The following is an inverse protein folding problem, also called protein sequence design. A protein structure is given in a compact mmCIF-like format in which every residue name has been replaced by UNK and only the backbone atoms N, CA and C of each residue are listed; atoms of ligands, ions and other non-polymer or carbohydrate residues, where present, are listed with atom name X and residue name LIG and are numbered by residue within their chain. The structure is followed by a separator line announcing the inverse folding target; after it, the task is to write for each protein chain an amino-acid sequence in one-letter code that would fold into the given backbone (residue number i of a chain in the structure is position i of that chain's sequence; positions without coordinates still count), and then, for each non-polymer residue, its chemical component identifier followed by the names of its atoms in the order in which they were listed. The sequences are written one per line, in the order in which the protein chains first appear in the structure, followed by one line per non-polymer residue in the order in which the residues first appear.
data_IF_401061095968
#
_entry.id   IF_401061095968
#
_cell.length_a   1.000
_cell.length_b   1.000
_cell.length_c   1.000
_cell.angle_alpha   90.00
_cell.angle_beta   90.00
_cell.angle_gamma   90.00
#
_symmetry.space_group_name_H-M   'P 1'
#
loop_
_entity.id
_entity.type
_entity.pdbx_description
1 polymer ?
#
# COMPACT_ATOMS: atom_id res chain seq x y z
N UNK A 1 27.14 8.15 -3.82
CA UNK A 1 26.58 9.53 -3.64
C UNK A 1 25.10 9.71 -2.43
N UNK A 2 24.61 8.58 -3.37
CA UNK A 2 23.01 8.33 -2.91
C UNK A 2 23.06 7.93 -1.07
N UNK A 3 23.49 6.53 -1.54
CA UNK A 3 23.96 5.42 -0.10
C UNK A 3 24.26 6.39 1.15
N UNK A 4 24.74 7.27 1.24
CA UNK A 4 25.61 8.40 2.13
C UNK A 4 24.37 8.65 2.56
N UNK A 5 23.29 8.95 2.11
CA UNK A 5 22.00 10.64 2.61
C UNK A 5 21.06 9.51 2.99
N UNK A 6 20.87 8.16 2.43
CA UNK A 6 20.10 7.11 3.05
C UNK A 6 20.65 6.40 4.38
N UNK A 7 21.87 6.59 5.20
CA UNK A 7 22.11 6.07 6.12
C UNK A 7 21.02 7.17 7.29
N UNK A 8 21.37 8.46 7.11
CA UNK A 8 21.20 9.68 8.08
C UNK A 8 19.37 9.61 7.94
N UNK A 9 18.59 8.87 7.36
CA UNK A 9 17.40 9.32 7.10
C UNK A 9 16.45 8.53 8.46
N UNK A 10 15.75 8.86 8.68
CA UNK A 10 14.58 7.85 9.54
C UNK A 10 13.46 7.10 8.84
N UNK A 11 13.10 5.88 9.81
CA UNK A 11 12.55 4.89 8.74
C UNK A 11 11.74 5.45 7.89
N UNK A 12 10.76 6.11 8.48
CA UNK A 12 9.75 7.37 7.45
C UNK A 12 10.45 7.95 6.30
N UNK A 13 11.27 8.26 6.43
CA UNK A 13 12.03 9.08 5.20
C UNK A 13 12.40 8.38 4.27
N UNK A 14 12.86 7.36 4.80
CA UNK A 14 13.48 5.72 4.02
C UNK A 14 12.12 5.66 3.07
N UNK A 15 11.42 5.37 3.89
CA UNK A 15 9.98 4.73 2.89
C UNK A 15 9.34 5.56 1.84
N UNK A 16 9.05 6.97 2.27
CA UNK A 16 8.78 8.07 1.27
C UNK A 16 10.02 8.56 0.09
N UNK A 17 11.15 7.95 0.29
CA UNK A 17 12.11 8.38 -0.51
C UNK A 17 11.94 7.07 -1.46
N UNK A 18 11.73 6.37 -0.92
CA UNK A 18 11.65 4.93 -1.93
C UNK A 18 10.47 4.71 -2.99
N UNK A 19 8.96 5.06 -2.12
CA UNK A 19 7.75 5.19 -3.14
C UNK A 19 8.19 6.35 -4.18
N UNK A 20 8.62 7.88 -3.93
CA UNK A 20 9.35 8.79 -4.98
C UNK A 20 9.85 8.21 -5.80
N UNK A 21 11.41 7.61 -5.34
CA UNK A 21 12.14 6.88 -6.50
C UNK A 21 11.45 5.78 -7.75
N UNK A 22 10.13 4.74 -6.72
CA UNK A 22 9.46 4.00 -8.13
C UNK A 22 8.28 4.90 -8.82
N UNK A 23 7.62 6.01 -8.21
CA UNK A 23 6.83 6.45 -9.00
C UNK A 23 7.82 7.99 -10.12
N UNK A 24 8.80 8.25 -9.50
CA UNK A 24 9.36 8.56 -11.03
C UNK A 24 10.45 8.26 -11.84
N UNK A 25 10.89 6.66 -11.87
CA UNK A 25 11.01 6.14 -12.74
C UNK A 25 9.30 5.47 -13.97
N UNK A 26 8.36 5.17 -12.79
CA UNK A 26 7.43 3.96 -13.47
C UNK A 26 6.01 4.94 -13.48
N UNK A 27 5.82 6.10 -12.86
CA UNK A 27 4.77 6.27 -13.31
C UNK A 27 4.59 7.52 -14.66
N UNK A 28 3.68 7.92 -15.35
CA UNK A 28 3.65 8.88 -16.57
C UNK A 28 3.52 9.84 -15.73
N UNK A 29 3.98 10.75 -16.51
CA UNK A 29 4.02 12.37 -16.40
C UNK A 29 2.22 13.20 -15.56
N UNK A 30 1.50 12.49 -16.56
CA UNK A 30 -0.13 12.49 -15.99
C UNK A 30 -0.25 12.03 -14.63
N UNK A 31 0.24 10.78 -14.48
CA UNK A 31 0.03 10.18 -12.95
C UNK A 31 1.05 11.03 -12.20
N UNK A 32 2.26 11.84 -12.69
CA UNK A 32 3.03 12.27 -11.78
C UNK A 32 2.65 13.57 -11.19
N UNK A 33 2.29 14.06 -12.21
CA UNK A 33 1.64 15.49 -11.93
C UNK A 33 0.46 15.55 -10.90
N UNK A 34 -0.57 14.43 -11.11
CA UNK A 34 -1.91 13.52 -10.08
C UNK A 34 -1.35 14.05 -8.78
N UNK A 35 -0.16 12.86 -8.53
CA UNK A 35 0.10 12.66 -7.03
C UNK A 35 0.51 13.92 -6.61
N UNK A 36 1.65 14.90 -7.06
CA UNK A 36 1.57 16.34 -6.80
C UNK A 36 0.95 17.58 -6.92
N UNK A 37 -0.33 16.81 -7.11
CA UNK A 37 -1.82 18.31 -6.81
C UNK A 37 -1.86 19.27 -7.94
N UNK A 38 -0.84 18.73 -8.96
CA UNK A 38 -0.77 19.87 -10.17
C UNK A 38 -1.64 19.71 -11.28
N UNK A 39 -2.87 18.90 -10.89
CA UNK A 39 -4.01 18.73 -11.65
C UNK A 39 -5.30 18.14 -10.73
N UNK A 40 -6.38 18.60 -11.09
CA UNK A 40 -7.24 17.99 -10.53
C UNK A 40 -7.33 16.51 -10.86
N UNK A 41 -8.05 15.34 -9.49
CA UNK A 41 -7.66 13.96 -9.72
C UNK A 41 -9.29 13.81 -9.94
N UNK A 42 -10.09 13.14 -10.99
CA UNK A 42 -11.14 12.11 -11.02
C UNK A 42 -11.10 11.04 -10.76
N UNK A 43 -12.07 10.10 -10.54
CA UNK A 43 -12.46 8.72 -10.01
C UNK A 43 -11.43 7.69 -10.62
N UNK A 44 -11.62 7.95 -12.30
CA UNK A 44 -10.87 7.62 -13.13
C UNK A 44 -9.47 7.60 -13.33
N UNK A 45 -8.67 8.49 -12.69
CA UNK A 45 -7.57 9.08 -12.04
C UNK A 45 -7.35 8.19 -11.34
N UNK A 46 -7.99 8.58 -9.95
CA UNK A 46 -7.72 7.82 -8.68
C UNK A 46 -8.02 6.11 -8.74
N UNK A 47 -8.63 5.93 -9.39
CA UNK A 47 -8.88 4.37 -9.60
C UNK A 47 -7.46 3.92 -10.45
N UNK A 48 -6.60 4.03 -10.79
CA UNK A 48 -5.78 3.95 -12.27
C UNK A 48 -4.27 4.49 -11.20
N UNK A 49 -4.64 5.22 -10.98
CA UNK A 49 -3.39 5.45 -9.60
C UNK A 49 -3.43 4.37 -8.57
N UNK A 50 -4.34 4.77 -7.93
CA UNK A 50 -4.72 3.19 -6.70
C UNK A 50 -3.65 1.83 -7.69
N UNK A 51 -3.85 1.39 -8.27
CA UNK A 51 -3.73 0.03 -9.55
C UNK A 51 -2.35 0.35 -9.22
N UNK A 52 -1.70 0.84 -9.90
CA UNK A 52 -0.55 1.43 -10.07
C UNK A 52 0.31 1.62 -9.19
N UNK A 53 -0.13 2.16 -8.08
CA UNK A 53 0.38 2.71 -6.64
C UNK A 53 1.06 1.09 -6.06
N UNK A 54 -0.04 -0.22 -5.85
CA UNK A 54 -0.06 -1.22 -5.52
C UNK A 54 0.77 -2.19 -6.62
N UNK A 55 1.10 -1.92 -7.54
CA UNK A 55 2.10 -2.65 -8.35
C UNK A 55 3.06 -2.27 -8.30
N UNK A 56 3.24 -1.26 -8.42
CA UNK A 56 4.91 -0.49 -7.71
C UNK A 56 5.55 -0.81 -6.75
N UNK A 57 4.30 -1.61 -5.74
CA UNK A 57 4.81 -1.00 -3.75
C UNK A 57 4.68 0.19 -3.65
N UNK A 58 4.17 0.67 -3.71
CA UNK A 58 4.51 1.93 -3.21
C UNK A 58 3.53 2.73 -2.03
N UNK A 59 3.22 1.74 -1.19
CA UNK A 59 2.19 1.61 0.30
C UNK A 59 1.73 3.05 0.80
N UNK A 60 3.17 3.70 0.43
CA UNK A 60 2.72 5.17 1.75
C UNK A 60 2.15 6.22 0.97
N UNK A 61 2.31 6.03 -0.21
CA UNK A 61 1.90 7.21 -1.58
C UNK A 61 0.19 6.36 -2.03
N UNK A 62 -0.05 5.51 -1.90
CA UNK A 62 -1.58 4.56 -1.72
C UNK A 62 -2.30 5.08 -0.53
N UNK A 63 -1.57 4.97 0.45
CA UNK A 63 -2.58 5.13 1.65
C UNK A 63 -2.91 6.47 1.65
N UNK A 64 -1.59 7.60 1.51
CA UNK A 64 -1.77 8.98 1.34
C UNK A 64 -3.07 9.40 -0.09
N UNK A 65 -2.44 8.97 -0.77
CA UNK A 65 -3.92 9.31 -2.08
C UNK A 65 -5.40 8.82 -1.61
N UNK A 66 -5.92 7.38 -0.86
CA UNK A 66 -7.25 7.08 -0.29
C UNK A 66 -7.26 8.01 0.96
N UNK A 67 -6.41 8.80 1.67
CA UNK A 67 -6.56 9.16 2.75
C UNK A 67 -7.33 10.72 2.69
N UNK A 68 -6.73 11.60 1.17
CA UNK A 68 -6.85 12.63 0.78
C UNK A 68 -8.24 12.52 -0.38
N UNK A 69 -8.59 11.71 -0.58
CA UNK A 69 -9.59 11.02 -1.71
C UNK A 69 -10.70 9.90 -1.23
N UNK A 70 -11.39 10.57 0.20
CA UNK A 70 -12.17 9.27 1.10
C UNK A 70 -13.01 9.19 0.66
N UNK A 71 -13.62 9.94 -0.59
CA UNK A 71 -15.09 9.46 -0.83
C UNK A 71 -14.84 8.87 -2.51
N UNK A 72 -13.53 8.78 -3.22
CA UNK A 72 -12.87 8.10 -3.97
C UNK A 72 -12.50 6.93 -3.74
N UNK A 73 -11.82 6.35 -2.60
CA UNK A 73 -11.27 5.66 -1.63
C UNK A 73 -12.19 4.95 -1.31
N UNK A 74 -13.91 5.24 -0.70
CA UNK A 74 -14.97 4.66 -0.28
C UNK A 74 -15.20 3.63 -1.61
N UNK A 75 -15.95 4.13 -2.93
CA UNK A 75 -16.34 4.07 -3.69
C UNK A 75 -15.62 3.04 -4.34
N UNK A 76 -13.60 2.78 -4.32
CA UNK A 76 -13.29 1.85 -4.50
C UNK A 76 -13.08 0.72 -4.49
N UNK A 77 -13.31 0.99 -2.90
CA UNK A 77 -13.71 -0.56 -2.09
C UNK A 77 -14.55 -0.97 -2.28
N UNK A 78 -16.27 -0.17 -2.17
CA UNK A 78 -17.38 -0.76 -2.54
C UNK A 78 -17.41 -1.26 -3.90
N UNK A 79 -16.20 -1.36 -5.07
CA UNK A 79 -16.22 -2.18 -6.44
C UNK A 79 -15.39 -3.31 -6.01
N UNK A 80 -14.13 -2.91 -5.79
CA UNK A 80 -13.54 -4.45 -5.13
C UNK A 80 -14.13 -5.15 -4.25
N UNK A 81 -14.82 -4.92 -3.61
CA UNK A 81 -16.14 -5.81 -2.77
C UNK A 81 -17.60 -6.08 -3.71
N UNK A 82 -17.72 -5.50 -4.26
CA UNK A 82 -18.77 -6.31 -5.53
C UNK A 82 -17.90 -6.79 -6.64
N UNK A 83 -16.68 -6.98 -6.95
CA UNK A 83 -16.10 -7.98 -8.01
C UNK A 83 -15.34 -9.07 -7.19
N UNK A 84 -15.36 -9.43 -5.77
CA UNK A 84 -14.49 -9.92 -5.31
C UNK A 84 -16.06 -10.86 -4.40
N UNK A 85 -17.03 -10.14 -4.43
CA UNK A 85 -18.63 -10.64 -3.91
C UNK A 85 -18.72 -12.31 -4.46
N UNK A 86 -18.30 -12.94 -5.15
CA UNK A 86 -18.55 -14.07 -6.00
C UNK A 86 -17.23 -14.73 -5.50
N UNK A 87 -16.51 -14.44 -5.29
CA UNK A 87 -15.22 -14.88 -5.18
C UNK A 87 -14.96 -16.23 -3.49
N UNK A 88 -15.14 -16.94 -3.95
CA UNK A 88 -15.12 -18.47 -2.70
C UNK A 88 -13.36 -18.34 -2.38
N UNK A 89 -13.12 -17.75 -1.55
CA UNK A 89 -11.85 -18.24 -0.62
C UNK A 89 -11.74 -19.39 -0.34
N UNK A 90 -10.75 -20.52 -0.60
CA UNK A 90 -10.57 -21.45 -0.10
C UNK A 90 -10.53 -21.46 1.46
N UNK A 91 -11.34 -21.88 2.35
CA UNK A 91 -11.48 -22.30 3.37
C UNK A 91 -10.84 -23.12 3.94
N UNK A 92 -9.80 -22.11 5.06
CA UNK A 92 -8.12 -22.88 5.59
C UNK A 92 -9.39 -24.25 6.51
N UNK A 93 -8.97 -24.56 7.01
CA UNK A 93 -8.92 -25.67 8.03
C UNK A 93 -8.71 -24.99 9.10
N UNK A 94 -9.38 -25.84 10.13
CA UNK A 94 -8.92 -25.04 11.64
C UNK A 94 -7.54 -25.56 11.96
N UNK A 95 -6.91 -26.59 11.64
CA UNK A 95 -5.55 -26.82 12.01
C UNK A 95 -4.41 -25.76 11.10
N UNK A 96 -4.95 -25.41 9.75
CA UNK A 96 -4.15 -24.53 8.95
C UNK A 96 -4.19 -23.09 9.48
N UNK A 97 -5.57 -22.86 10.09
CA UNK A 97 -5.73 -21.03 10.63
C UNK A 97 -5.00 -21.26 12.07
N UNK A 98 -4.83 -22.17 12.74
CA UNK A 98 -4.28 -21.89 14.06
C UNK A 98 -2.44 -22.07 13.66
N UNK A 99 -2.16 -23.36 12.85
CA UNK A 99 -0.77 -22.79 12.06
C UNK A 99 -0.24 -21.40 11.57
N UNK A 100 -0.75 -20.99 10.77
CA UNK A 100 -0.53 -19.52 10.28
C UNK A 100 -0.42 -18.70 11.26
N UNK A 101 -1.79 -19.01 12.66
CA UNK A 101 -1.75 -18.14 13.43
C UNK A 101 -0.46 -18.14 14.25
N UNK A 102 -0.10 -19.09 15.05
CA UNK A 102 1.00 -19.25 15.64
C UNK A 102 2.24 -19.07 15.18
N UNK A 103 2.47 -19.25 13.33
CA UNK A 103 3.41 -18.55 13.03
C UNK A 103 3.76 -17.05 12.93
N UNK A 104 2.32 -16.61 12.80
CA UNK A 104 2.67 -14.87 12.63
C UNK A 104 2.91 -14.43 14.12
N UNK A 105 2.42 -15.51 15.42
CA UNK A 105 2.93 -15.01 16.58
C UNK A 105 4.02 -14.92 16.85
N UNK A 106 4.77 -15.92 16.35
CA UNK A 106 6.30 -16.21 16.66
C UNK A 106 6.91 -14.93 15.84
N UNK A 107 6.70 -14.58 14.61
CA UNK A 107 7.32 -13.46 14.05
C UNK A 107 7.08 -12.25 14.84
N UNK A 108 6.13 -11.85 15.34
CA UNK A 108 5.32 -10.87 16.10
C UNK A 108 6.38 -10.49 17.28
N UNK A 109 6.57 -12.02 17.80
CA UNK A 109 7.33 -11.87 18.91
C UNK A 109 8.75 -11.52 18.92
N UNK A 110 8.97 -12.21 17.89
CA UNK A 110 10.42 -11.96 17.48
C UNK A 110 11.05 -10.54 17.07
N UNK A 111 9.82 -9.76 16.59
CA UNK A 111 10.14 -8.14 15.99
C UNK A 111 10.01 -7.36 17.05
N UNK A 112 9.01 -7.62 18.47
CA UNK A 112 8.57 -6.96 19.17
C UNK A 112 8.75 -7.27 20.55
N UNK A 113 9.47 -8.63 20.97
CA UNK A 113 9.17 -9.32 22.25
C UNK A 113 8.36 -9.98 23.18
N UNK A 114 8.46 -10.61 23.42
CA UNK A 114 7.46 -11.99 23.72
C UNK A 114 6.27 -11.64 24.40
N UNK A 115 6.18 -10.61 24.69
CA UNK A 115 4.96 -9.87 25.45
C UNK A 115 4.02 -9.20 24.39
N UNK A 116 4.25 -8.91 23.23
CA UNK A 116 3.70 -8.99 21.67
C UNK A 116 2.53 -9.10 21.93
N UNK A 117 2.25 -10.57 22.24
CA UNK A 117 0.91 -10.91 21.70
C UNK A 117 0.49 -12.26 22.79
#
# INVERSE_FOLDING_TARGET
MVEKYAQDMGEKQKRLFNDFVKICIYATDEEFDALLEMRPVDYGMFKSLSEHLIEMGADTSFFKLHERYPKYAKRYGEEIENETSNITFPKMTAEEEKRMKEELYEKIRKLYGDDAV
#
